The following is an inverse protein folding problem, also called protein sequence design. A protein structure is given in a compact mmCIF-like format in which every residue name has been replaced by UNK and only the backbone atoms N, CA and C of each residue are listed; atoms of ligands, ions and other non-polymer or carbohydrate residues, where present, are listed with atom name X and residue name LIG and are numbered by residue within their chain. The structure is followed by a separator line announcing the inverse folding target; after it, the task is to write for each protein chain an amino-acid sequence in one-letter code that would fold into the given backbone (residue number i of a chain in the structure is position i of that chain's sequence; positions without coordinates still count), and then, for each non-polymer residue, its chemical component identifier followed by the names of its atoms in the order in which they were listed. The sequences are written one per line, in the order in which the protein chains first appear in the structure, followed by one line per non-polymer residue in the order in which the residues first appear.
data_IF_623784918536
#
_entry.id   IF_623784918536
#
_cell.length_a   1.000
_cell.length_b   1.000
_cell.length_c   1.000
_cell.angle_alpha   90.00
_cell.angle_beta   90.00
_cell.angle_gamma   90.00
#
_symmetry.space_group_name_H-M   'P 1'
#
loop_
_entity.id
_entity.type
_entity.pdbx_description
1 polymer ?
#
# COMPACT_ATOMS: atom_id res chain seq x y z
N UNK A 1 16.48 3.28 -5.44
CA UNK A 1 17.01 3.09 -3.74
C UNK A 1 16.53 4.12 -2.75
N UNK A 2 16.26 3.32 -1.74
CA UNK A 2 16.19 4.03 0.09
C UNK A 2 17.01 5.66 0.15
N UNK A 3 18.18 5.36 -0.24
CA UNK A 3 18.85 6.66 -0.02
C UNK A 3 18.33 7.59 -1.05
N UNK A 4 17.82 6.72 -2.25
CA UNK A 4 17.73 7.94 -3.46
C UNK A 4 16.45 8.73 -3.21
N UNK A 5 15.33 7.91 -2.37
CA UNK A 5 14.17 8.72 -1.23
C UNK A 5 14.12 9.54 -0.89
N UNK A 6 15.40 9.55 0.13
CA UNK A 6 15.60 10.22 0.74
C UNK A 6 16.25 11.22 0.69
N UNK A 7 16.97 11.37 -0.80
CA UNK A 7 17.61 12.83 -1.48
C UNK A 7 16.81 13.58 -1.65
N UNK A 8 15.83 12.50 -2.75
CA UNK A 8 14.35 13.61 -3.14
C UNK A 8 13.41 14.11 -2.09
N UNK A 9 13.68 13.71 -1.35
CA UNK A 9 12.96 14.77 0.22
C UNK A 9 13.68 15.81 0.02
N UNK A 10 14.79 15.57 0.65
CA UNK A 10 15.53 16.80 0.96
C UNK A 10 15.77 17.54 0.08
N UNK A 11 15.51 17.51 -1.75
CA UNK A 11 15.43 18.40 -2.80
C UNK A 11 13.99 18.94 -2.84
N UNK A 12 13.01 17.94 -2.43
CA UNK A 12 11.77 18.21 -2.59
C UNK A 12 11.57 19.56 -1.19
N UNK A 13 11.97 19.25 -0.29
CA UNK A 13 12.14 20.38 0.97
C UNK A 13 12.37 21.61 0.98
N UNK A 14 13.78 21.52 -0.09
CA UNK A 14 14.37 22.80 -0.37
C UNK A 14 13.87 23.54 -0.92
N UNK A 15 12.38 23.39 -2.14
CA UNK A 15 11.56 23.98 -2.63
C UNK A 15 10.60 24.30 -2.04
N UNK A 16 10.65 23.98 -0.37
CA UNK A 16 9.59 24.51 -0.07
C UNK A 16 8.35 23.57 0.03
N UNK A 17 8.27 22.26 -0.25
CA UNK A 17 6.94 21.34 -0.78
C UNK A 17 7.27 20.34 0.11
N UNK A 18 6.07 19.76 1.07
CA UNK A 18 6.11 18.60 1.68
C UNK A 18 6.19 17.46 0.79
N UNK A 19 7.28 16.49 1.32
CA UNK A 19 7.59 15.55 0.63
C UNK A 19 6.30 14.42 0.42
N UNK A 20 5.70 14.11 1.66
CA UNK A 20 4.73 13.33 2.17
C UNK A 20 3.67 14.15 2.77
N UNK A 21 2.43 13.22 2.40
CA UNK A 21 1.16 13.73 3.31
C UNK A 21 0.66 12.23 4.02
N UNK A 22 0.51 12.03 5.18
CA UNK A 22 0.83 10.95 6.05
C UNK A 22 -0.73 9.91 6.14
N UNK A 23 -1.60 10.83 6.96
CA UNK A 23 -2.81 11.10 7.14
C UNK A 23 -3.21 9.91 8.13
N UNK A 24 -2.35 9.40 8.97
CA UNK A 24 -2.34 7.93 9.73
C UNK A 24 -3.32 8.32 10.95
N UNK A 25 -3.98 9.19 11.06
CA UNK A 25 -5.31 9.35 12.11
C UNK A 25 -6.26 7.52 11.70
N UNK A 26 -6.32 7.30 10.59
CA UNK A 26 -6.86 6.20 10.49
C UNK A 26 -5.91 5.18 10.58
N UNK A 27 -5.78 4.34 11.61
CA UNK A 27 -4.57 3.03 11.83
C UNK A 27 -4.17 2.31 10.53
N UNK A 28 -5.01 2.06 9.34
CA UNK A 28 -4.98 1.07 8.79
C UNK A 28 -3.99 1.73 7.44
N UNK A 29 -3.65 3.33 6.89
CA UNK A 29 -3.29 3.64 6.49
C UNK A 29 -1.55 3.34 6.45
N UNK A 30 -1.33 3.30 7.97
CA UNK A 30 -0.01 2.94 8.24
C UNK A 30 0.56 1.90 7.88
N UNK A 31 -0.52 0.31 7.27
CA UNK A 31 -0.20 -0.47 6.46
C UNK A 31 0.62 -0.65 4.80
N UNK A 32 0.30 0.54 4.47
CA UNK A 32 0.58 0.87 3.42
C UNK A 32 2.07 0.77 3.08
N UNK A 33 2.51 1.34 3.43
CA UNK A 33 4.38 2.09 3.00
C UNK A 33 4.92 0.44 4.23
N UNK A 34 3.99 0.12 5.23
CA UNK A 34 4.84 -0.75 6.25
C UNK A 34 5.09 -2.27 5.36
N UNK A 35 3.90 -2.75 4.51
CA UNK A 35 4.02 -3.61 3.85
C UNK A 35 4.44 -4.01 2.63
N UNK A 36 5.00 -2.50 2.08
CA UNK A 36 5.97 -2.42 1.43
C UNK A 36 7.17 -2.26 1.14
N UNK A 37 7.84 -2.00 2.65
CA UNK A 37 9.27 -2.07 3.25
C UNK A 37 9.45 -3.76 3.59
N UNK A 38 8.46 -4.05 4.66
CA UNK A 38 8.25 -5.87 5.13
C UNK A 38 9.17 -6.51 3.79
N UNK A 39 8.06 -6.16 2.37
CA UNK A 39 8.02 -7.35 1.43
C UNK A 39 9.67 -6.94 1.01
N UNK A 40 9.92 -5.95 0.94
CA UNK A 40 11.92 -6.14 0.46
C UNK A 40 12.44 -6.11 1.06
N UNK A 41 12.71 -5.77 2.49
CA UNK A 41 13.80 -5.49 3.43
C UNK A 41 13.65 -7.27 3.96
N UNK A 42 12.28 -8.05 4.10
CA UNK A 42 12.33 -9.15 4.78
C UNK A 42 11.95 -10.57 3.85
N UNK A 43 12.16 -11.63 4.35
CA UNK A 43 11.63 -13.14 3.98
C UNK A 43 10.05 -12.95 3.69
N UNK A 44 9.34 -12.97 2.53
CA UNK A 44 8.44 -13.44 2.52
C UNK A 44 7.70 -14.46 3.11
N UNK A 45 8.67 -15.44 4.09
CA UNK A 45 8.10 -16.65 4.65
C UNK A 45 7.67 -16.16 6.42
N UNK A 46 8.50 -14.85 6.51
CA UNK A 46 8.41 -14.36 8.08
C UNK A 46 7.50 -14.91 8.91
N UNK A 47 6.47 -14.92 8.91
CA UNK A 47 5.39 -15.08 9.80
C UNK A 47 5.19 -16.91 9.81
N UNK A 48 5.50 -17.88 8.89
CA UNK A 48 5.80 -19.48 9.10
C UNK A 48 6.64 -19.28 10.08
N UNK A 49 7.88 -18.60 9.99
CA UNK A 49 9.51 -18.73 10.79
C UNK A 49 9.03 -18.45 11.58
N UNK A 50 8.63 -17.16 12.20
CA UNK A 50 8.45 -16.89 13.66
C UNK A 50 7.27 -18.21 14.34
N UNK A 51 6.12 -18.33 13.38
CA UNK A 51 5.14 -19.58 14.06
C UNK A 51 6.43 -21.03 14.55
N UNK A 52 7.05 -21.26 14.08
CA UNK A 52 8.05 -22.22 14.27
C UNK A 52 9.64 -22.20 15.17
N UNK A 53 8.97 -21.04 15.54
CA UNK A 53 10.50 -20.34 16.56
C UNK A 53 11.97 -20.44 15.52
N UNK A 54 11.63 -20.17 14.96
CA UNK A 54 13.10 -19.85 13.70
C UNK A 54 13.72 -18.57 13.92
N UNK A 55 12.83 -17.55 13.78
CA UNK A 55 13.10 -16.31 13.99
C UNK A 55 12.46 -15.78 15.26
N UNK A 56 12.12 -13.97 15.07
CA UNK A 56 11.17 -12.83 16.31
C UNK A 56 10.95 -11.65 14.73
N UNK A 57 9.80 -11.37 15.00
CA UNK A 57 9.42 -9.79 14.59
C UNK A 57 10.23 -8.91 15.23
N UNK A 58 11.01 -9.13 16.07
CA UNK A 58 12.28 -7.88 16.45
C UNK A 58 13.33 -7.95 15.31
N UNK A 59 13.09 -9.44 15.26
CA UNK A 59 14.73 -10.06 14.98
C UNK A 59 14.47 -9.29 12.75
N UNK A 60 13.65 -9.35 12.64
CA UNK A 60 13.26 -8.71 11.51
C UNK A 60 12.93 -7.87 10.83
N UNK A 61 11.72 -6.97 11.89
CA UNK A 61 11.38 -5.67 11.45
C UNK A 61 11.81 -4.16 12.13
N UNK A 62 12.55 -4.61 12.77
CA UNK A 62 13.52 -3.21 13.12
C UNK A 62 14.29 -2.50 12.49
N UNK A 63 14.32 -3.02 11.36
CA UNK A 63 14.87 -1.84 9.83
C UNK A 63 13.89 -1.54 9.35
N UNK A 64 12.34 -2.14 9.04
CA UNK A 64 11.00 -1.45 8.82
C UNK A 64 10.81 -0.78 9.45
N UNK A 65 10.61 -0.56 10.88
CA UNK A 65 9.85 0.10 11.68
C UNK A 65 10.85 1.90 12.00
N UNK A 66 12.10 1.52 11.97
CA UNK A 66 13.11 3.00 11.74
C UNK A 66 13.35 3.36 10.30
N UNK A 67 13.24 2.98 9.61
CA UNK A 67 12.20 3.64 7.90
C UNK A 67 11.17 4.21 8.29
N UNK A 68 10.26 3.40 8.19
CA UNK A 68 8.73 4.24 8.60
C UNK A 68 8.65 5.53 9.48
N UNK A 69 10.08 5.29 10.53
CA UNK A 69 10.45 6.12 11.82
C UNK A 69 10.88 7.89 10.86
N UNK A 70 11.70 6.99 10.38
CA UNK A 70 12.19 8.43 9.33
C UNK A 70 11.54 9.14 8.15
N UNK A 71 10.51 8.44 7.87
CA UNK A 71 9.81 9.26 6.86
C UNK A 71 8.78 9.83 7.63
N UNK A 72 8.63 9.90 8.49
CA UNK A 72 7.42 10.93 9.23
C UNK A 72 8.08 12.32 9.57
N UNK A 73 9.45 12.16 9.45
CA UNK A 73 10.37 13.78 9.43
C UNK A 73 10.31 14.68 8.09
N UNK A 74 9.93 13.83 6.99
CA UNK A 74 9.41 14.46 5.83
C UNK A 74 7.80 14.59 5.34
N UNK A 75 6.95 14.59 6.57
CA UNK A 75 5.62 14.64 6.40
C UNK A 75 5.15 15.64 6.93
N UNK A 76 3.91 16.30 7.52
CA UNK A 76 3.16 16.58 8.25
C UNK A 76 3.20 16.90 9.67
N UNK A 77 3.22 17.70 10.15
CA UNK A 77 3.83 18.16 11.94
C UNK A 77 2.58 16.74 12.72
N UNK A 78 1.49 16.35 11.96
CA UNK A 78 0.84 16.08 13.01
C UNK A 78 0.12 14.59 12.50
N UNK A 79 0.95 13.27 11.99
CA UNK A 79 0.26 12.95 11.24
C UNK A 79 -1.26 11.87 11.09
N UNK A 80 -1.40 11.75 12.61
CA UNK A 80 -2.38 11.03 13.29
C UNK A 80 -3.36 12.26 13.53
N UNK A 81 -3.10 13.23 13.07
CA UNK A 81 -4.84 14.30 12.73
C UNK A 81 -5.45 14.30 12.22
N UNK A 82 -4.76 13.97 10.83
CA UNK A 82 -5.31 13.67 9.83
C UNK A 82 -5.65 12.39 9.56
N UNK A 83 -6.93 12.18 8.90
CA UNK A 83 -7.40 11.24 8.08
C UNK A 83 -7.03 10.72 6.45
N UNK A 84 -7.39 9.73 6.24
CA UNK A 84 -6.91 9.06 4.54
C UNK A 84 -7.77 10.34 4.07
N UNK A 85 -9.27 10.47 4.01
CA UNK A 85 -9.69 11.43 3.25
C UNK A 85 -9.10 13.12 2.98
N UNK A 86 -8.18 13.13 4.25
CA UNK A 86 -7.66 14.58 4.36
C UNK A 86 -6.04 14.92 3.45
N UNK A 87 -5.55 13.60 3.86
CA UNK A 87 -4.23 13.27 2.91
C UNK A 87 -4.61 13.18 1.78
N UNK A 88 -5.79 12.29 1.26
CA UNK A 88 -6.15 12.44 -0.43
C UNK A 88 -6.87 13.73 -0.98
N UNK A 89 -7.07 14.90 0.07
CA UNK A 89 -7.36 15.93 -0.29
C UNK A 89 -6.01 16.88 -0.51
N UNK A 90 -5.35 16.98 0.78
CA UNK A 90 -3.88 17.55 1.00
C UNK A 90 -2.99 16.81 -0.69
N UNK A 91 -3.23 15.79 -1.33
CA UNK A 91 -2.16 15.72 -2.05
C UNK A 91 -2.57 15.68 -3.52
N UNK A 92 -4.15 16.16 -3.25
CA UNK A 92 -5.16 16.43 -4.78
C UNK A 92 -5.25 18.11 -5.01
N UNK A 93 -5.12 19.02 -3.48
CA UNK A 93 -3.99 20.17 -3.93
C UNK A 93 -2.86 20.79 -4.14
N UNK A 94 -1.89 19.40 -4.05
CA UNK A 94 -0.76 19.80 -3.78
C UNK A 94 0.03 20.05 -2.83
N UNK A 95 -0.23 20.08 -1.58
CA UNK A 95 0.28 20.33 -0.56
C UNK A 95 1.42 19.22 -0.22
N UNK A 96 1.51 18.24 -0.94
CA UNK A 96 2.77 17.31 -0.65
C UNK A 96 2.80 16.46 -1.80
N UNK A 97 4.13 16.42 -2.03
CA UNK A 97 4.78 15.93 -3.87
C UNK A 97 4.65 14.74 -3.99
N UNK A 98 4.35 13.94 -2.85
CA UNK A 98 4.15 12.05 -2.87
C UNK A 98 3.35 11.87 -1.65
N UNK A 99 2.38 11.11 -2.20
CA UNK A 99 1.74 9.93 -1.09
C UNK A 99 1.73 8.57 -0.77
N UNK A 100 2.14 7.91 0.35
CA UNK A 100 2.41 6.35 0.06
C UNK A 100 1.39 5.56 0.49
N UNK A 101 0.22 5.20 -0.45
CA UNK A 101 -0.78 4.83 -0.51
C UNK A 101 -0.72 3.32 -1.70
N UNK A 102 -1.82 3.18 -1.49
CA UNK A 102 -2.35 1.73 -2.92
C UNK A 102 -2.94 2.49 -3.78
N UNK A 103 -3.39 2.45 -5.06
CA UNK A 103 -3.75 3.17 -6.66
C UNK A 103 -5.29 3.20 -5.96
N UNK A 104 -5.90 2.75 -5.40
CA UNK A 104 -7.78 2.71 -4.53
C UNK A 104 -7.73 4.52 -4.34
N UNK A 105 -6.53 5.00 -4.02
CA UNK A 105 -6.82 6.25 -3.32
C UNK A 105 -7.30 7.26 -4.76
N UNK A 106 -6.84 6.89 -5.62
CA UNK A 106 -6.53 7.59 -6.82
C UNK A 106 -8.14 8.38 -7.47
N UNK A 107 -9.21 7.48 -7.21
CA UNK A 107 -10.51 7.91 -7.71
C UNK A 107 -10.95 9.21 -6.74
N UNK A 108 -10.56 8.89 -5.20
CA UNK A 108 -10.88 10.10 -3.93
C UNK A 108 -10.13 11.29 -4.20
N UNK A 109 -8.47 11.36 -4.40
CA UNK A 109 -7.90 11.98 -5.05
C UNK A 109 -8.41 12.88 -5.98
N UNK A 110 -8.90 12.08 -7.63
CA UNK A 110 -9.28 13.00 -8.47
C UNK A 110 -11.31 13.04 -8.53
N UNK A 111 -11.60 13.12 -7.08
CA UNK A 111 -12.71 13.33 -6.79
C UNK A 111 -12.57 15.13 -6.22
N UNK A 112 -11.53 15.23 -5.66
CA UNK A 112 -11.07 16.51 -5.46
C UNK A 112 -10.57 17.61 -6.55
N UNK A 113 -9.37 16.94 -7.54
CA UNK A 113 -8.99 17.84 -8.45
C UNK A 113 -8.87 16.84 -9.65
N UNK A 114 -9.99 16.79 -10.63
CA UNK A 114 -10.02 15.40 -11.81
C UNK A 114 -8.74 15.57 -12.79
N UNK A 115 -7.97 17.01 -12.71
CA UNK A 115 -7.22 17.30 -13.97
C UNK A 115 -5.62 16.92 -12.93
N UNK A 116 -5.82 16.36 -11.92
CA UNK A 116 -4.45 16.18 -11.44
C UNK A 116 -3.56 15.08 -12.09
N UNK A 117 -2.28 15.09 -12.34
CA UNK A 117 -1.46 14.00 -13.20
C UNK A 117 -0.72 13.32 -12.42
N UNK A 118 -1.01 12.07 -12.11
CA UNK A 118 -0.70 11.18 -10.94
C UNK A 118 0.44 10.12 -11.72
N UNK A 119 1.25 10.00 -11.41
CA UNK A 119 1.98 8.86 -11.47
C UNK A 119 2.77 8.14 -10.44
N UNK A 120 2.97 6.53 -10.69
CA UNK A 120 3.10 5.89 -9.99
C UNK A 120 4.52 5.22 -9.16
N UNK A 121 5.73 4.59 -8.68
CA UNK A 121 6.51 4.45 -8.54
C UNK A 121 6.63 2.47 -7.06
N UNK A 122 7.00 2.19 -7.52
CA UNK A 122 7.65 0.84 -6.23
C UNK A 122 7.99 1.95 -5.16
N UNK A 123 7.78 1.16 -3.99
CA UNK A 123 8.05 1.93 -2.77
C UNK A 123 9.64 1.46 -2.41
N UNK A 124 10.98 2.15 -2.21
CA UNK A 124 11.66 2.19 -2.56
C UNK A 124 12.87 1.61 -1.33
N UNK A 125 12.69 0.67 -0.83
CA UNK A 125 12.97 0.43 1.14
C UNK A 125 14.17 0.06 0.92
N UNK A 126 14.60 -0.27 0.23
CA UNK A 126 16.29 -1.13 0.12
C UNK A 126 17.39 -0.31 -0.84
N UNK A 127 18.33 -0.06 -0.45
CA UNK A 127 19.53 0.22 -1.19
C UNK A 127 20.11 -0.79 -2.31
N UNK A 128 19.57 -2.16 -2.13
CA UNK A 128 19.99 -2.97 -3.11
C UNK A 128 18.58 -2.92 -3.96
N UNK A 129 18.71 -2.75 -5.61
CA UNK A 129 17.47 -2.78 -6.66
C UNK A 129 17.05 -3.74 -6.73
N UNK A 130 17.96 -5.28 -6.16
CA UNK A 130 16.92 -6.77 -6.94
C UNK A 130 16.60 -7.22 -5.74
N UNK A 131 16.47 -6.00 -4.27
CA UNK A 131 15.23 -6.28 -3.53
C UNK A 131 14.02 -5.65 -2.90
N UNK A 132 13.29 -4.88 -4.24
CA UNK A 132 12.32 -4.02 -4.90
C UNK A 132 11.08 -5.16 -5.08
N UNK A 133 10.21 -5.31 -4.84
CA UNK A 133 9.18 -5.76 -4.77
C UNK A 133 8.20 -5.40 -5.07
N UNK A 134 6.69 -5.13 -5.60
CA UNK A 134 5.54 -4.74 -5.34
C UNK A 134 4.94 -5.46 -4.57
N UNK A 135 4.45 -4.64 -3.76
CA UNK A 135 3.03 -5.49 -2.86
C UNK A 135 1.81 -5.26 -3.59
N UNK A 136 1.26 -6.23 -3.97
CA UNK A 136 -0.11 -6.56 -4.53
C UNK A 136 -0.87 -7.57 -4.60
N UNK A 137 -1.86 -7.79 -3.84
CA UNK A 137 -2.64 -8.80 -3.39
C UNK A 137 -4.21 -8.68 -3.57
N UNK A 138 -5.06 -9.98 -3.11
CA UNK A 138 -6.61 -9.41 -3.17
C UNK A 138 -7.08 -8.65 -1.88
N UNK A 139 -7.27 -7.69 -2.97
CA UNK A 139 -8.27 -6.39 -2.06
C UNK A 139 -9.57 -6.67 -1.87
N UNK A 140 -10.77 -6.98 -2.94
CA UNK A 140 -11.45 -7.33 -2.15
C UNK A 140 -12.45 -8.42 -3.02
N UNK A 141 -12.74 -9.51 -1.33
CA UNK A 141 -13.39 -11.05 -2.33
C UNK A 141 -15.06 -10.93 -1.92
N UNK A 142 -15.98 -11.93 -2.88
CA UNK A 142 -16.91 -12.03 -2.93
C UNK A 142 -17.05 -13.63 -2.37
N UNK A 143 -17.80 -13.45 -1.84
CA UNK A 143 -18.34 -14.81 -0.78
C UNK A 143 -19.89 -15.32 -1.04
N UNK A 144 -19.59 -16.51 -1.37
CA UNK A 144 -21.41 -16.93 -1.39
C UNK A 144 -21.51 -17.89 0.14
N UNK A 145 -22.59 -17.40 1.09
CA UNK A 145 -22.54 -18.10 1.92
C UNK A 145 -22.92 -20.00 2.26
N UNK A 146 -22.52 -20.28 2.65
CA UNK A 146 -22.57 -22.00 2.64
C UNK A 146 -24.12 -22.20 2.42
N UNK A 147 -25.21 -21.47 3.26
CA UNK A 147 -26.68 -21.87 3.48
C UNK A 147 -27.65 -20.85 2.95
N UNK A 148 -26.59 -20.06 1.69
CA UNK A 148 -26.97 -19.14 0.48
C UNK A 148 -28.76 -20.11 -0.09
N UNK A 149 -29.94 -19.20 -0.07
CA UNK A 149 -30.83 -20.28 -0.46
C UNK A 149 -31.25 -20.13 -1.75
N UNK A 150 -30.40 -19.57 -2.68
CA UNK A 150 -30.31 -19.11 -3.92
C UNK A 150 -28.52 -18.67 -4.51
N UNK A 151 -28.15 -19.89 -4.23
CA UNK A 151 -26.86 -20.15 -4.91
C UNK A 151 -26.20 -19.95 -6.00
N UNK A 152 -27.44 -20.41 -7.07
CA UNK A 152 -27.41 -20.42 -8.52
C UNK A 152 -27.24 -19.23 -8.74
N UNK A 153 -28.44 -18.70 -8.67
CA UNK A 153 -28.50 -16.95 -8.85
C UNK A 153 -26.91 -15.86 -8.14
N UNK A 154 -26.87 -16.36 -6.81
CA UNK A 154 -25.59 -15.74 -6.87
C UNK A 154 -24.36 -16.17 -7.24
N UNK A 155 -23.78 -17.38 -7.75
CA UNK A 155 -22.97 -17.43 -8.97
C UNK A 155 -23.33 -16.56 -9.90
N UNK A 156 -24.44 -16.75 -10.44
CA UNK A 156 -24.98 -15.67 -12.05
C UNK A 156 -24.03 -14.82 -11.60
N UNK A 157 -24.06 -13.87 -10.73
CA UNK A 157 -23.80 -12.40 -10.30
C UNK A 157 -22.32 -12.63 -10.50
N UNK A 158 -21.63 -13.75 -9.56
CA UNK A 158 -20.11 -14.04 -9.33
C UNK A 158 -19.67 -14.15 -10.97
N UNK A 159 -20.28 -14.67 -11.69
CA UNK A 159 -20.02 -15.17 -13.61
C UNK A 159 -19.79 -13.56 -14.02
N UNK A 160 -21.53 -12.80 -14.07
CA UNK A 160 -21.48 -11.94 -14.74
C UNK A 160 -19.80 -10.41 -14.36
N UNK A 161 -20.24 -10.26 -13.04
CA UNK A 161 -18.60 -9.58 -12.35
C UNK A 161 -17.43 -9.99 -12.92
N UNK A 162 -17.27 -11.17 -13.29
CA UNK A 162 -16.40 -11.92 -13.92
C UNK A 162 -15.69 -11.72 -15.30
N UNK A 163 -16.78 -11.20 -16.19
CA UNK A 163 -16.93 -11.03 -17.43
C UNK A 163 -15.61 -10.15 -18.10
N UNK A 164 -14.87 -10.14 -19.01
CA UNK A 164 -14.12 -9.24 -19.09
C UNK A 164 -14.57 -7.76 -19.37
N UNK A 165 -15.20 -7.66 -20.09
CA UNK A 165 -15.76 -5.83 -19.89
C UNK A 165 -16.24 -5.32 -18.47
N UNK A 166 -16.84 -5.99 -17.77
CA UNK A 166 -17.41 -5.57 -16.31
C UNK A 166 -15.75 -5.67 -15.43
N UNK A 167 -14.56 -6.65 -15.78
CA UNK A 167 -13.23 -6.59 -14.95
C UNK A 167 -12.98 -5.37 -15.33
N UNK A 168 -12.96 -5.03 -16.89
CA UNK A 168 -11.90 -3.45 -17.59
C UNK A 168 -12.80 -2.64 -16.90
N UNK A 169 -14.01 -2.43 -16.63
CA UNK A 169 -15.23 -1.58 -16.57
C UNK A 169 -14.15 -1.17 -15.04
N UNK A 170 -14.32 -2.37 -13.74
CA UNK A 170 -13.35 -1.78 -12.26
C UNK A 170 -12.24 -1.41 -12.66
N UNK A 171 -11.29 -2.35 -13.20
CA UNK A 171 -9.97 -1.97 -13.16
C UNK A 171 -9.86 -0.44 -13.64
N UNK A 172 -10.84 -0.16 -14.47
CA UNK A 172 -10.58 1.45 -15.28
C UNK A 172 -10.72 2.50 -14.35
N UNK A 173 -12.16 2.23 -13.39
CA UNK A 173 -12.43 3.14 -12.44
C UNK A 173 -11.63 3.05 -10.81
N UNK A 174 -11.36 1.87 -10.65
CA UNK A 174 -10.45 1.92 -9.39
C UNK A 174 -8.90 1.76 -9.36
N UNK A 175 -8.61 2.11 -10.93
CA UNK A 175 -7.04 2.00 -11.17
C UNK A 175 -6.21 0.81 -10.80
N UNK A 176 -7.10 -0.32 -10.61
CA UNK A 176 -6.16 -1.55 -10.26
C UNK A 176 -6.31 -2.48 -10.74
N UNK A 177 -5.59 -3.26 -10.68
CA UNK A 177 -5.21 -4.76 -11.65
C UNK A 177 -5.76 -6.28 -11.43
N UNK A 178 -6.22 -6.48 -12.73
CA UNK A 178 -7.12 -7.09 -13.10
C UNK A 178 -6.88 -8.90 -12.17
N UNK A 179 -7.77 -9.24 -11.33
CA UNK A 179 -7.60 -10.60 -10.86
C UNK A 179 -7.66 -11.63 -12.05
N UNK A 180 -8.41 -12.14 -12.96
CA UNK A 180 -8.24 -12.54 -14.01
C UNK A 180 -7.18 -12.36 -15.01
N UNK A 181 -6.51 -13.84 -15.43
CA UNK A 181 -5.48 -13.82 -16.87
C UNK A 181 -6.64 -13.24 -17.98
N UNK A 182 -6.08 -12.05 -18.85
CA UNK A 182 -6.43 -11.92 -19.74
C UNK A 182 -5.79 -10.44 -20.61
N UNK A 183 -6.06 -10.27 -21.49
CA UNK A 183 -6.10 -8.47 -21.96
C UNK A 183 -6.18 -7.63 -22.04
N UNK A 184 -6.36 -7.22 -20.74
CA UNK A 184 -6.74 -6.04 -19.77
C UNK A 184 -6.03 -4.76 -20.39
N UNK A 185 -5.84 -3.84 -20.35
CA UNK A 185 -5.73 -2.37 -20.61
C UNK A 185 -5.31 -1.45 -18.91
N UNK A 186 -4.46 -1.48 -18.68
CA UNK A 186 -4.20 -1.06 -17.30
C UNK A 186 -4.35 0.39 -17.51
N UNK A 187 -4.27 1.12 -16.48
CA UNK A 187 -4.47 2.83 -16.46
C UNK A 187 -2.86 3.40 -16.07
N UNK A 188 -2.72 4.61 -17.33
CA UNK A 188 -1.22 4.78 -17.69
C UNK A 188 -0.60 5.07 -16.34
N UNK A 189 -1.04 5.52 -14.99
CA UNK A 189 -0.86 5.79 -13.88
C UNK A 189 0.12 4.79 -13.02
N UNK A 190 -0.15 3.63 -13.74
CA UNK A 190 0.59 1.56 -13.03
C UNK A 190 1.95 1.77 -13.86
N UNK A 191 2.29 2.55 -15.24
CA UNK A 191 3.19 2.19 -15.84
C UNK A 191 4.65 2.20 -15.27
N UNK A 192 5.00 2.96 -14.15
CA UNK A 192 5.98 2.92 -12.74
C UNK A 192 5.94 1.73 -12.39
N UNK A 193 4.83 0.57 -12.15
CA UNK A 193 4.98 -0.60 -11.34
C UNK A 193 4.86 -1.79 -12.69
N UNK A 194 4.78 -1.59 -13.83
CA UNK A 194 4.03 -2.14 -15.04
C UNK A 194 5.70 -3.34 -15.14
N UNK A 195 7.10 -3.11 -14.78
CA UNK A 195 7.64 -3.86 -15.18
C UNK A 195 7.72 -5.03 -13.69
N UNK A 196 7.50 -4.68 -13.14
CA UNK A 196 7.07 -5.46 -11.38
C UNK A 196 5.89 -6.44 -12.12
N UNK A 197 4.87 -5.98 -12.72
CA UNK A 197 3.94 -6.33 -12.99
C UNK A 197 3.78 -7.82 -14.07
N UNK A 198 5.05 -7.39 -15.00
CA UNK A 198 5.05 -8.47 -16.06
C UNK A 198 6.11 -9.21 -15.89
N UNK A 199 7.32 -9.36 -15.01
CA UNK A 199 7.99 -10.17 -14.60
C UNK A 199 7.61 -11.08 -13.16
N UNK A 200 6.29 -10.54 -12.64
CA UNK A 200 5.97 -11.64 -11.48
C UNK A 200 6.74 -10.91 -10.09
N UNK A 201 7.61 -10.05 -10.05
CA UNK A 201 8.18 -9.57 -9.08
C UNK A 201 7.01 -8.27 -8.08
N UNK A 202 6.27 -9.69 -7.46
CA UNK A 202 4.58 -9.28 -7.03
C UNK A 202 5.12 -9.95 -5.27
N UNK A 203 4.56 -9.52 -4.55
CA UNK A 203 4.26 -9.89 -2.90
C UNK A 203 2.87 -9.34 -2.96
N UNK A 204 2.20 -10.46 -1.55
CA UNK A 204 0.88 -10.22 -0.95
C UNK A 204 1.34 -9.66 0.32
N UNK A 205 0.75 -8.70 1.21
CA UNK A 205 0.81 -7.72 1.55
C UNK A 205 0.67 -8.66 2.61
N UNK A 206 2.12 -8.26 3.56
CA UNK A 206 1.72 -9.26 4.57
C UNK A 206 1.20 -8.90 5.94
N UNK A 207 0.58 -7.84 5.86
CA UNK A 207 -0.24 -8.26 7.11
C UNK A 207 -1.51 -9.02 7.06
N UNK A 208 -2.08 -9.98 5.90
CA UNK A 208 -2.28 -11.00 5.48
C UNK A 208 -2.55 -12.16 6.32
N UNK A 209 -1.40 -12.09 6.80
CA UNK A 209 -0.41 -13.54 7.48
C UNK A 209 -0.53 -13.21 8.89
N UNK A 210 -0.98 -11.76 9.57
CA UNK A 210 -0.56 -11.61 10.87
C UNK A 210 -2.14 -11.98 11.42
N UNK A 211 -2.20 -12.88 12.95
CA UNK A 211 -3.43 -13.18 13.44
C UNK A 211 -4.11 -11.66 13.80
N UNK A 212 -5.11 -11.49 13.48
CA UNK A 212 -6.26 -10.32 13.99
C UNK A 212 -6.40 -10.17 14.77
N UNK A 213 -5.56 -10.28 15.91
CA UNK A 213 -5.77 -9.96 17.33
C UNK A 213 -4.58 -9.64 17.79
N UNK A 214 -3.26 -9.32 16.77
CA UNK A 214 -2.41 -8.53 16.78
C UNK A 214 -2.85 -6.76 16.78
N UNK A 215 -3.74 -6.60 15.52
CA UNK A 215 -4.23 -5.11 15.64
C UNK A 215 -2.68 -4.24 15.26
N UNK A 216 -1.98 -5.10 14.01
CA UNK A 216 -0.61 -4.59 13.58
C UNK A 216 -0.58 -2.95 13.16
N UNK A 217 -1.92 -3.03 12.47
CA UNK A 217 -2.15 -1.01 12.31
C UNK A 217 -1.80 -0.32 13.40
N UNK A 218 -2.56 -0.56 14.68
CA UNK A 218 -2.53 0.14 15.87
C UNK A 218 -1.11 0.14 16.30
N UNK A 219 -0.50 -0.95 16.22
CA UNK A 219 0.70 -0.82 16.86
C UNK A 219 1.80 -0.25 16.34
N UNK A 220 1.94 -0.22 14.78
CA UNK A 220 3.04 0.42 14.26
C UNK A 220 2.52 1.92 14.31
N UNK A 221 1.20 2.30 14.38
CA UNK A 221 0.80 3.91 14.93
C UNK A 221 1.07 4.26 16.01
N UNK A 222 1.34 3.48 16.91
CA UNK A 222 1.45 3.48 19.07
C UNK A 222 3.18 3.91 18.57
N UNK A 223 4.05 3.43 17.66
CA UNK A 223 5.25 2.83 17.98
C UNK A 223 5.44 4.54 16.80
N UNK A 224 5.02 4.65 16.35
CA UNK A 224 5.22 5.95 15.45
C UNK A 224 5.30 7.63 15.88
N UNK A 225 4.04 7.21 17.15
CA UNK A 225 3.61 8.27 18.04
C UNK A 225 4.96 8.22 19.11
N UNK A 226 4.77 7.10 20.03
CA UNK A 226 5.64 7.04 21.00
C UNK A 226 7.42 6.85 21.05
N UNK A 227 7.47 6.60 19.75
CA UNK A 227 8.94 6.40 19.35
C UNK A 227 9.40 4.32 20.54
N UNK A 228 8.99 3.81 20.81
CA UNK A 228 9.12 3.39 21.87
C UNK A 228 9.32 1.47 20.67
N UNK A 229 10.67 1.12 20.73
CA UNK A 229 10.60 -0.02 20.50
C UNK A 229 10.54 -1.63 20.64
N UNK A 230 10.41 -0.76 22.00
CA UNK A 230 10.44 -2.51 22.84
C UNK A 230 8.76 -2.91 23.01
N UNK A 231 7.62 -2.06 22.43
CA UNK A 231 6.16 -2.73 22.71
C UNK A 231 5.85 -3.65 21.22
#
# INVERSE_FOLDING_TARGET
TWDELLALCDEIEAEGILPFYMGYKDTWTCLSPWNSAVASLTSSTVCKDVNKGETTFSDQYVQVAEEMKTLLQYGEANPVAYSYNDACTAFAKGESAMYMIGSYAVPQIQSVNPDINIDSFVFPASNNKDDMVLTSGVDLQFCVMEDCPNKEAAYEVLRFLLEDENIQDYIDNQNAVPCKKGDFKLASMLDGMREYLDNGIVTDYQDHFYPSEMAVDALIQTYLLDGDTEA
#
